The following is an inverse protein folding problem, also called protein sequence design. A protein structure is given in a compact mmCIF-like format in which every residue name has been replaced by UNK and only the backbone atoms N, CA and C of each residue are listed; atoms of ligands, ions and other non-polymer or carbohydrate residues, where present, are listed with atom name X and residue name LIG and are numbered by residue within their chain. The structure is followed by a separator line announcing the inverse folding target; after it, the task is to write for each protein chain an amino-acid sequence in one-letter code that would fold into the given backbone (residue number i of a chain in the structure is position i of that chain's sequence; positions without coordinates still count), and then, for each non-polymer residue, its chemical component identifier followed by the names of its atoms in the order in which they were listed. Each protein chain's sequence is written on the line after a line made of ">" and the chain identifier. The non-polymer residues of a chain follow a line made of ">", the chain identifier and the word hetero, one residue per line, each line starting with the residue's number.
data_IF_278097470194
#
_entry.id   IF_278097470194
#
_cell.length_a   1.000
_cell.length_b   1.000
_cell.length_c   1.000
_cell.angle_alpha   90.00
_cell.angle_beta   90.00
_cell.angle_gamma   90.00
#
_symmetry.space_group_name_H-M   'P 1'
#
loop_
_entity.id
_entity.type
_entity.pdbx_description
1 polymer ?
#
# COMPACT_ATOMS: atom_id res chain seq x y z
N UNK A 1 -6.90 -6.75 -2.89
CA UNK A 1 -7.76 -6.57 -1.13
C UNK A 1 -9.34 -7.23 -1.42
N UNK A 2 -10.12 -7.26 -2.04
CA UNK A 2 -11.08 -7.41 -2.09
C UNK A 2 -11.61 -8.73 -1.16
N UNK A 3 -10.83 -9.37 -1.82
CA UNK A 3 -11.12 -10.94 -1.07
C UNK A 3 -10.44 -10.75 0.26
N UNK A 4 -9.87 -10.18 0.79
CA UNK A 4 -9.55 -9.84 2.47
C UNK A 4 -10.04 -8.87 3.55
N UNK A 5 -11.40 -8.47 2.49
CA UNK A 5 -12.25 -7.81 3.37
C UNK A 5 -11.68 -6.17 3.39
N UNK A 6 -11.27 -5.79 2.83
CA UNK A 6 -10.28 -4.28 2.98
C UNK A 6 -11.04 -3.30 1.49
N UNK A 7 -11.41 -2.64 1.74
CA UNK A 7 -11.47 -1.34 0.87
C UNK A 7 -10.59 -0.45 0.82
N UNK A 8 -10.18 0.04 -0.36
CA UNK A 8 -8.94 0.78 -0.64
C UNK A 8 -9.59 2.31 -1.14
N UNK A 9 -9.50 3.66 -0.83
CA UNK A 9 -9.84 4.85 -1.40
C UNK A 9 -8.65 5.46 -1.77
N UNK A 10 -8.64 5.74 -3.33
CA UNK A 10 -7.02 6.22 -3.39
C UNK A 10 -7.24 7.86 -3.69
N UNK A 11 -6.56 8.80 -2.86
CA UNK A 11 -6.19 10.06 -3.09
C UNK A 11 -4.98 10.50 -3.94
N UNK A 12 -4.50 11.30 -4.88
CA UNK A 12 -3.93 11.81 -5.37
C UNK A 12 -2.98 12.86 -4.23
N UNK A 13 -1.97 12.76 -3.81
CA UNK A 13 -1.08 13.54 -3.53
C UNK A 13 -0.68 14.97 -4.00
N UNK A 14 -0.76 16.36 -3.36
CA UNK A 14 0.31 16.32 -2.70
C UNK A 14 0.54 15.86 -1.36
N UNK A 15 1.31 15.13 -0.37
CA UNK A 15 1.17 14.32 0.64
C UNK A 15 1.61 15.80 1.24
N UNK A 16 1.14 16.73 2.02
CA UNK A 16 1.48 17.09 2.99
C UNK A 16 1.40 16.56 4.23
N UNK A 17 2.49 16.48 4.92
CA UNK A 17 2.99 15.69 5.83
C UNK A 17 1.63 15.73 7.38
N UNK A 18 1.52 15.30 7.89
CA UNK A 18 1.39 14.13 7.95
C UNK A 18 1.03 12.95 7.75
N UNK A 19 0.69 11.73 7.40
CA UNK A 19 0.24 10.61 7.03
C UNK A 19 -0.66 10.47 8.25
N UNK A 20 -2.03 10.68 8.06
CA UNK A 20 -3.16 10.39 9.22
C UNK A 20 -2.58 8.57 8.95
N UNK A 21 -3.20 8.45 10.69
CA UNK A 21 -2.97 7.08 11.07
C UNK A 21 -4.47 6.48 10.01
N UNK A 22 -3.88 5.18 9.73
CA UNK A 22 -4.63 4.35 8.92
C UNK A 22 -4.35 4.79 7.17
N UNK A 23 -3.47 5.64 6.72
CA UNK A 23 -3.20 6.60 5.66
C UNK A 23 -1.82 5.52 5.35
N UNK A 24 -2.09 5.03 3.90
CA UNK A 24 -0.61 4.47 3.55
C UNK A 24 -0.04 5.22 2.09
N UNK A 25 0.75 5.58 2.05
CA UNK A 25 1.26 6.01 0.65
C UNK A 25 2.07 5.20 -0.02
N UNK A 26 1.69 5.02 -1.87
CA UNK A 26 2.19 4.30 -2.75
C UNK A 26 2.83 5.24 -3.20
N UNK A 27 4.35 5.15 -3.51
CA UNK A 27 4.83 6.17 -4.65
C UNK A 27 5.18 5.56 -6.08
N UNK A 28 4.99 5.92 -6.91
CA UNK A 28 5.19 5.47 -8.11
C UNK A 28 6.51 6.32 -9.05
N UNK A 29 7.84 5.48 -8.92
CA UNK A 29 9.28 6.10 -9.16
C UNK A 29 8.85 5.63 -10.84
N UNK A 30 9.22 6.60 -11.71
CA UNK A 30 9.69 5.96 -13.08
C UNK A 30 10.34 5.16 -13.44
N UNK A 31 11.43 5.39 -12.81
CA UNK A 31 12.45 4.73 -13.05
C UNK A 31 13.23 4.68 -12.19
N UNK A 32 14.30 3.64 -11.91
CA UNK A 32 15.05 2.71 -10.57
C UNK A 32 16.43 2.75 -11.04
N UNK A 33 17.36 3.62 -9.93
CA UNK A 33 18.94 3.09 -10.53
C UNK A 33 19.60 2.09 -10.89
N UNK A 34 20.51 1.41 -11.84
CA UNK A 34 20.69 0.36 -12.29
C UNK A 34 21.20 -0.51 -10.89
N UNK A 35 21.73 -0.23 -9.92
CA UNK A 35 22.16 -0.65 -8.67
C UNK A 35 20.98 -1.44 -8.06
N UNK A 36 19.91 -1.17 -8.20
CA UNK A 36 18.42 -1.86 -7.26
C UNK A 36 18.08 -3.10 -7.96
N UNK A 37 18.34 -3.95 -6.72
CA UNK A 37 17.94 -5.31 -7.18
C UNK A 37 16.74 -5.55 -7.90
N UNK A 38 16.59 -6.37 -8.80
CA UNK A 38 15.31 -6.85 -9.77
C UNK A 38 13.86 -6.67 -9.28
N UNK A 39 13.56 -6.38 -7.73
CA UNK A 39 12.50 -6.45 -7.42
C UNK A 39 11.11 -5.10 -8.10
N UNK A 40 9.82 -5.54 -8.54
CA UNK A 40 9.22 -4.90 -8.70
C UNK A 40 8.79 -3.64 -7.85
N UNK A 41 8.90 -3.64 -6.75
CA UNK A 41 8.40 -2.41 -5.65
C UNK A 41 9.32 -3.00 -4.67
N UNK A 42 9.15 -2.39 -3.23
CA UNK A 42 9.54 -2.33 -2.19
C UNK A 42 8.42 -1.37 -1.16
N UNK A 43 8.56 -1.94 -0.01
CA UNK A 43 7.55 -1.73 1.55
C UNK A 43 8.63 -1.36 2.21
N UNK A 44 8.64 -0.25 2.99
CA UNK A 44 9.24 0.57 4.53
C UNK A 44 8.69 -0.22 5.16
N UNK A 45 8.96 -1.55 5.96
CA UNK A 45 8.34 -2.23 7.30
C UNK A 45 9.25 -2.34 8.31
N UNK A 46 8.60 -1.60 9.61
CA UNK A 46 8.90 -1.63 10.70
C UNK A 46 8.24 -3.08 11.38
N UNK A 47 10.02 -4.16 11.72
CA UNK A 47 9.56 -4.92 12.10
C UNK A 47 8.95 -5.69 13.75
N UNK A 48 9.37 -4.08 13.98
CA UNK A 48 8.98 -4.24 15.56
C UNK A 48 7.66 -3.75 16.19
N UNK A 49 7.36 -2.93 15.22
CA UNK A 49 5.90 -2.23 15.49
C UNK A 49 5.05 -2.89 14.46
N UNK A 50 5.78 -4.04 13.78
CA UNK A 50 4.75 -4.92 12.73
C UNK A 50 3.43 -3.79 11.88
N UNK A 51 4.39 -3.01 11.57
CA UNK A 51 4.12 -1.44 10.59
C UNK A 51 4.39 -0.93 9.47
N UNK A 52 4.04 -0.51 8.25
CA UNK A 52 4.89 0.71 7.48
C UNK A 52 3.70 1.32 6.94
N UNK A 53 4.43 2.43 6.00
CA UNK A 53 3.57 3.78 5.96
C UNK A 53 3.66 3.61 4.27
N UNK A 54 5.17 3.55 4.04
CA UNK A 54 5.34 3.51 2.79
C UNK A 54 6.11 2.44 1.42
N UNK A 55 5.08 2.51 0.53
CA UNK A 55 6.05 1.81 -0.49
C UNK A 55 6.28 2.55 -1.47
N UNK A 56 6.83 1.89 -2.44
CA UNK A 56 7.45 2.58 -4.00
C UNK A 56 7.23 1.01 -5.04
N UNK A 57 6.78 1.63 -5.81
CA UNK A 57 6.85 0.57 -7.07
C UNK A 57 7.27 1.18 -8.45
N UNK A 58 8.08 0.34 -8.96
CA UNK A 58 8.97 1.03 -10.00
C UNK A 58 7.79 0.73 -11.59
N UNK A 59 8.09 1.94 -12.20
CA UNK A 59 6.96 1.54 -13.24
C UNK A 59 7.54 1.42 -14.21
N UNK A 60 9.07 1.42 -14.17
CA UNK A 60 9.82 0.88 -15.84
C UNK A 60 9.53 -0.56 -15.74
N UNK A 61 9.80 -1.13 -14.27
CA UNK A 61 10.24 -2.63 -14.25
C UNK A 61 8.56 -3.20 -14.65
N UNK A 62 7.49 -2.48 -14.05
CA UNK A 62 6.09 -3.38 -14.49
C UNK A 62 5.97 -3.33 -15.07
N UNK A 63 6.37 -2.05 -16.15
CA UNK A 63 6.14 -2.04 -17.84
C UNK A 63 7.19 -3.13 -19.02
N UNK A 64 8.47 -3.01 -18.21
CA UNK A 64 9.64 -4.12 -18.90
C UNK A 64 8.75 -5.34 -18.84
N UNK A 65 8.58 -6.21 -17.47
CA UNK A 65 7.43 -7.21 -16.97
C UNK A 65 6.46 -7.62 -18.29
N UNK A 66 5.37 -6.18 -17.70
CA UNK A 66 4.13 -6.59 -18.70
C UNK A 66 4.46 -7.06 -20.14
N UNK A 67 5.21 -6.09 -20.60
CA UNK A 67 5.61 -6.16 -22.26
C UNK A 67 6.58 -8.20 -22.73
N UNK A 68 6.82 -8.27 -21.77
CA UNK A 68 7.92 -9.16 -21.83
C UNK A 68 6.61 -10.61 -21.52
N UNK A 69 6.10 -10.89 -20.56
CA UNK A 69 4.66 -11.43 -20.63
C UNK A 69 3.59 -11.41 -21.71
N UNK A 70 3.10 -9.86 -22.23
CA UNK A 70 2.03 -9.41 -23.06
C UNK A 70 0.61 -9.40 -22.48
N UNK A 71 1.03 -9.19 -20.81
CA UNK A 71 -0.16 -8.42 -20.03
C UNK A 71 -0.42 -6.96 -20.01
N UNK A 72 -1.93 -6.36 -19.53
CA UNK A 72 -1.76 -5.37 -19.25
C UNK A 72 -0.99 -4.71 -18.41
N UNK A 73 -0.03 -3.77 -18.52
CA UNK A 73 0.72 -2.54 -17.25
C UNK A 73 0.08 -2.36 -15.95
N UNK A 74 -0.90 -2.04 -16.44
CA UNK A 74 -1.72 -0.77 -15.27
C UNK A 74 -2.32 -2.09 -15.07
N UNK A 75 -2.86 -3.26 -14.72
CA UNK A 75 -3.46 -4.10 -14.19
C UNK A 75 -2.15 -4.77 -13.02
N UNK A 76 -0.81 -4.99 -13.81
CA UNK A 76 0.16 -5.46 -13.29
C UNK A 76 1.17 -4.37 -11.71
N UNK A 77 0.67 -3.22 -12.94
CA UNK A 77 0.76 -2.41 -11.79
C UNK A 77 -0.22 -2.44 -10.02
N UNK A 78 -1.20 -2.45 -10.10
CA UNK A 78 -2.46 -2.78 -9.67
C UNK A 78 -1.71 -3.43 -8.25
N UNK A 79 -1.79 -4.92 -9.15
CA UNK A 79 -0.95 -6.21 -8.17
C UNK A 79 0.24 -5.81 -7.51
N UNK A 80 0.93 -5.38 -8.39
CA UNK A 80 2.05 -4.95 -7.54
C UNK A 80 1.94 -3.95 -6.01
N UNK A 81 1.59 -3.15 -6.12
CA UNK A 81 0.41 -2.07 -5.54
C UNK A 81 -0.15 -2.55 -4.06
N UNK A 82 -0.94 -3.61 -4.72
CA UNK A 82 -1.34 -4.45 -3.70
C UNK A 82 -0.81 -5.31 -3.02
N UNK A 83 0.27 -5.85 -3.88
CA UNK A 83 1.51 -6.88 -2.87
C UNK A 83 1.95 -6.04 -1.70
N UNK A 84 2.56 -4.94 -2.30
CA UNK A 84 3.80 -4.20 -1.59
C UNK A 84 2.24 -3.55 -0.08
N UNK A 85 1.53 -2.95 -0.43
CA UNK A 85 0.27 -2.83 0.50
C UNK A 85 -0.17 -3.45 1.47
N UNK A 86 -0.20 -5.06 1.40
CA UNK A 86 0.44 -6.25 1.85
C UNK A 86 1.17 -6.01 2.81
N UNK A 87 2.08 -5.99 2.37
CA UNK A 87 3.62 -6.02 3.83
C UNK A 87 3.29 -4.97 4.61
N UNK A 88 2.92 -4.03 4.18
CA UNK A 88 2.60 -2.16 4.80
C UNK A 88 1.23 -3.05 6.06
N UNK A 89 0.60 -3.42 5.58
CA UNK A 89 -0.44 -3.63 6.40
C UNK A 89 -0.12 -5.39 7.17
N UNK A 90 0.02 -6.15 6.52
CA UNK A 90 0.59 -7.30 7.65
C UNK A 90 1.63 -7.08 8.48
N UNK A 91 3.02 -5.91 8.32
CA UNK A 91 4.01 -5.75 9.11
C UNK A 91 4.83 -6.88 8.70
N UNK A 92 5.51 -7.34 7.46
CA UNK A 92 6.34 -8.35 7.12
C UNK A 92 6.91 -8.15 5.68
N UNK A 93 8.54 -8.39 5.85
CA UNK A 93 8.75 -8.71 4.73
C UNK A 93 8.70 -9.85 3.93
N UNK A 94 8.14 -11.11 4.67
CA UNK A 94 8.36 -12.18 4.04
C UNK A 94 6.90 -12.43 2.98
N UNK A 95 7.43 -13.20 2.16
CA UNK A 95 6.93 -13.97 0.83
C UNK A 95 6.23 -14.90 1.49
N UNK A 96 5.45 -15.29 0.32
CA UNK A 96 4.52 -16.38 0.70
C UNK A 96 4.75 -17.43 -0.43
N UNK A 97 4.18 -18.55 -0.50
CA UNK A 97 4.52 -19.80 -1.90
C UNK A 97 3.75 -19.64 -2.44
N UNK A 98 2.92 -18.93 -2.73
CA UNK A 98 1.54 -18.66 -3.43
C UNK A 98 0.76 -17.25 -3.15
N UNK A 99 0.01 -16.93 -4.09
CA UNK A 99 -0.95 -16.18 -4.53
C UNK A 99 -0.76 -14.61 -4.12
N UNK A 100 -1.43 -13.88 -4.38
CA UNK A 100 -0.33 -12.31 -4.26
C UNK A 100 0.83 -12.03 -3.59
N UNK A 101 1.10 -12.61 -2.46
CA UNK A 101 2.21 -12.67 -1.36
C UNK A 101 3.50 -13.23 -1.87
N UNK A 102 3.62 -13.88 -3.36
CA UNK A 102 4.97 -14.22 -3.55
C UNK A 102 5.66 -13.44 -4.30
N UNK A 103 7.25 -14.08 -3.23
CA UNK A 103 7.88 -13.06 -3.91
C UNK A 103 8.62 -12.99 -5.26
N UNK A 104 8.62 -13.91 -5.89
CA UNK A 104 8.21 -14.07 -7.19
C UNK A 104 7.40 -14.46 -8.25
N UNK A 105 7.39 -13.54 -9.83
CA UNK A 105 5.97 -13.48 -10.46
C UNK A 105 7.07 -13.85 -11.89
N UNK A 106 6.43 -14.86 -12.62
CA UNK A 106 7.52 -15.55 -13.71
C UNK A 106 6.85 -14.94 -14.61
N UNK A 107 6.77 -14.52 -15.87
CA UNK A 107 6.16 -14.51 -17.33
C UNK A 107 5.50 -15.28 -17.72
N UNK A 108 5.44 -16.29 -17.50
CA UNK A 108 4.33 -17.92 -17.67
C UNK A 108 3.47 -17.85 -17.08
N UNK A 109 3.86 -17.12 -16.11
CA UNK A 109 2.46 -17.49 -14.53
C UNK A 109 1.49 -16.17 -14.77
N UNK A 110 2.03 -14.74 -15.17
CA UNK A 110 1.07 -13.84 -15.58
C UNK A 110 0.08 -13.90 -16.71
N UNK A 111 0.70 -14.83 -17.70
CA UNK A 111 -0.07 -15.23 -19.17
C UNK A 111 -1.11 -15.82 -18.05
N UNK A 112 -1.20 -16.76 -18.05
CA UNK A 112 -2.14 -17.42 -17.01
C UNK A 112 -3.23 -17.15 -16.50
N UNK A 113 -2.92 -16.15 -15.57
CA UNK A 113 -3.83 -14.72 -15.40
C UNK A 113 -4.97 -15.97 -14.26
N UNK A 114 -4.43 -16.82 -13.47
CA UNK A 114 -4.94 -17.60 -12.68
C UNK A 114 -5.64 -16.57 -11.28
N UNK A 115 -7.06 -16.64 -11.27
CA UNK A 115 -7.74 -15.73 -10.22
C UNK A 115 -6.64 -16.03 -8.70
N UNK A 116 -6.61 -17.19 -8.65
CA UNK A 116 -5.97 -17.92 -7.05
C UNK A 116 -4.70 -16.91 -6.95
N UNK A 117 -3.81 -16.78 -8.15
CA UNK A 117 -2.47 -16.49 -7.99
C UNK A 117 -2.40 -14.55 -7.49
N UNK A 118 -3.72 -13.66 -7.82
CA UNK A 118 -3.69 -12.51 -7.56
C UNK A 118 -4.40 -12.68 -6.12
N UNK A 119 -5.11 -13.37 -5.32
CA UNK A 119 -5.63 -13.34 -4.66
C UNK A 119 -4.81 -13.40 -2.68
N UNK A 120 -5.13 -12.89 -2.06
CA UNK A 120 -4.23 -12.95 -0.04
C UNK A 120 -4.87 -14.18 -0.13
N UNK A 121 -4.20 -14.97 0.47
CA UNK A 121 -4.17 -16.20 1.33
C UNK A 121 -5.49 -15.85 2.31
N UNK A 122 -6.15 -16.96 2.88
CA UNK A 122 -7.13 -15.95 3.94
C UNK A 122 -6.23 -16.12 5.34
N UNK A 123 -5.08 -16.60 5.38
CA UNK A 123 -4.40 -16.18 6.59
C UNK A 123 -3.65 -14.57 6.54
N UNK A 124 -3.55 -14.45 5.49
CA UNK A 124 -2.93 -12.94 5.20
C UNK A 124 -4.07 -12.26 5.28
N UNK A 125 -5.22 -12.29 5.13
CA UNK A 125 -6.78 -11.54 5.02
C UNK A 125 -6.82 -11.22 6.62
N UNK A 126 -6.55 -12.18 7.12
CA UNK A 126 -6.97 -12.41 8.52
C UNK A 126 -6.03 -11.46 9.31
N UNK A 127 -4.76 -11.59 9.11
CA UNK A 127 -3.61 -10.44 9.75
C UNK A 127 -3.76 -9.10 9.67
N UNK A 128 -4.55 -8.90 8.25
CA UNK A 128 -4.69 -7.33 7.54
C UNK A 128 -5.78 -6.76 8.30
N UNK A 129 -7.13 -7.59 8.71
CA UNK A 129 -7.78 -7.37 9.47
C UNK A 129 -7.46 -7.17 10.47
N UNK A 130 -6.74 -8.20 11.58
CA UNK A 130 -5.99 -7.49 12.47
C UNK A 130 -5.47 -6.61 12.72
N UNK A 131 -4.55 -5.82 11.96
CA UNK A 131 -3.57 -5.26 11.58
C UNK A 131 -4.17 -3.35 11.53
N UNK A 132 -5.55 -3.63 10.58
CA UNK A 132 -6.55 -2.29 10.16
C UNK A 132 -7.24 -2.11 11.74
N UNK A 133 -7.75 -2.88 12.45
CA UNK A 133 -8.04 -2.85 14.00
C UNK A 133 -7.13 -2.13 14.71
N UNK A 134 -5.67 -2.52 15.05
CA UNK A 134 -4.64 -1.62 16.13
C UNK A 134 -4.84 -0.39 15.32
N UNK A 135 -5.29 -0.38 14.01
CA UNK A 135 -4.21 1.35 13.24
C UNK A 135 -5.65 1.88 13.88
N UNK A 136 -6.69 1.79 13.65
CA UNK A 136 -7.96 2.22 14.01
C UNK A 136 -7.95 2.55 15.40
N UNK A 137 -7.60 1.46 16.45
CA UNK A 137 -7.58 1.95 17.85
C UNK A 137 -6.58 3.10 18.01
N UNK A 138 -5.54 3.19 17.46
CA UNK A 138 -4.21 4.53 17.51
C UNK A 138 -4.44 5.41 17.26
N UNK A 139 -5.40 5.37 16.25
CA UNK A 139 -5.95 6.99 15.86
C UNK A 139 -7.08 7.67 17.33
N UNK A 140 -6.29 8.76 17.62
CA UNK A 140 -7.02 9.90 18.88
C UNK A 140 -8.22 9.98 17.99
N UNK A 141 -9.16 9.96 19.38
CA UNK A 141 -10.12 10.42 18.55
C UNK A 141 -10.35 12.18 17.95
N UNK A 142 -10.81 12.52 16.92
CA UNK A 142 -11.12 13.50 16.12
C UNK A 142 -11.63 14.35 17.57
N UNK A 143 -9.82 15.63 17.47
CA UNK A 143 -10.05 16.42 18.52
C UNK A 143 -11.23 17.54 17.61
N UNK A 144 -12.87 17.46 18.59
CA UNK A 144 -13.35 18.81 18.00
C UNK A 144 -12.35 19.80 17.87
N UNK A 145 -12.71 20.50 16.63
CA UNK A 145 -12.41 22.19 16.27
C UNK A 145 -13.63 22.44 17.19
N UNK A 146 -12.39 22.97 18.47
CA UNK A 146 -13.47 24.15 18.94
C UNK A 146 -13.61 25.38 18.57
N UNK A 147 -14.17 25.96 17.98
CA UNK A 147 -14.77 26.72 17.12
C UNK A 147 -14.29 28.51 18.17
N UNK A 148 -13.08 29.00 17.58
CA UNK A 148 -12.76 29.99 18.57
C UNK A 148 -13.00 31.47 17.74
N UNK A 149 -14.47 31.27 18.19
CA UNK A 149 -15.47 32.37 17.70
C UNK A 149 -15.89 33.33 18.85
N UNK A 150 -14.83 34.38 19.41
CA UNK A 150 -14.63 34.88 20.61
C UNK A 150 -13.68 35.84 20.33
N UNK A 151 -14.57 37.28 20.13
CA UNK A 151 -13.57 38.38 20.82
C UNK A 151 -12.82 39.11 20.04
N UNK A 152 -13.74 39.40 18.96
CA UNK A 152 -13.59 41.51 18.45
C UNK A 152 -14.33 42.50 18.79
N UNK A 153 -14.90 42.73 20.39
CA UNK A 153 -15.56 44.03 21.10
C UNK A 153 -14.67 44.31 21.32
N UNK A 154 -13.95 45.62 20.58
CA UNK A 154 -13.66 46.92 21.25
C UNK A 154 -13.94 47.96 20.50
N UNK A 155 -14.86 48.60 21.21
CA UNK A 155 -15.54 49.92 20.78
C UNK A 155 -13.72 50.77 20.93
N UNK A 156 -13.62 51.98 20.32
CA UNK A 156 -12.78 52.91 20.57
C UNK A 156 -13.97 54.04 20.34
N UNK A 157 -13.71 54.64 21.78
CA UNK A 157 -13.79 56.15 21.97
C UNK A 157 -13.00 57.22 21.26
#
# INVERSE_FOLDING_TARGET
>A
MKNAGVAVTWQRCPCLSPVSPGELVVRIAASVPASTPGSLGFSFVDIGQKAGTLATVFADRVQGLAAIAGVDDGELLGRVMAHEISHLLIGTRDHGSRGLMRGEWRASELVQQRPSDWQLSRADGVKIRQALRRRSSESPPAMMAVDADLATGVSAQ
#
